data_IF_350913124622
#
_entry.id   IF_350913124622
#
_cell.length_a   1.000
_cell.length_b   1.000
_cell.length_c   1.000
_cell.angle_alpha   90.00
_cell.angle_beta   90.00
_cell.angle_gamma   90.00
#
_symmetry.space_group_name_H-M   'P 1'
#
loop_
_entity.id
_entity.type
_entity.pdbx_description
1 polymer ?
#
# COMPACT_ATOMS: atom_id res chain seq x y z
N UNK A 1 6.26 -11.17 -17.36
CA UNK A 1 5.47 -11.23 -16.02
C UNK A 1 5.71 -11.33 -15.03
N UNK A 2 5.19 -10.13 -14.00
CA UNK A 2 5.30 -10.13 -12.32
C UNK A 2 4.37 -11.03 -11.95
N UNK A 3 4.20 -11.64 -11.02
CA UNK A 3 3.01 -12.35 -10.02
C UNK A 3 2.14 -11.41 -9.08
N UNK A 4 3.87 -11.47 -8.35
CA UNK A 4 3.49 -10.61 -7.09
C UNK A 4 4.84 -9.05 -6.90
N UNK A 5 4.39 -8.13 -6.91
CA UNK A 5 5.19 -6.93 -6.11
C UNK A 5 4.72 -6.66 -4.61
N UNK A 6 6.01 -6.18 -4.05
CA UNK A 6 5.93 -6.04 -2.70
C UNK A 6 6.32 -4.48 -3.19
N UNK A 7 5.57 -3.37 -2.27
CA UNK A 7 6.32 -2.02 -2.06
C UNK A 7 6.29 -1.77 -0.19
N UNK A 8 7.53 -1.69 -0.12
CA UNK A 8 7.61 -0.91 1.45
C UNK A 8 8.07 0.51 1.77
N UNK A 9 7.62 1.16 2.23
CA UNK A 9 7.76 2.68 2.50
C UNK A 9 7.73 2.82 4.11
N UNK A 10 8.61 4.16 4.86
CA UNK A 10 8.77 4.43 5.84
C UNK A 10 7.51 4.82 6.59
N UNK A 11 6.99 4.95 7.33
CA UNK A 11 6.15 5.82 7.86
C UNK A 11 6.78 6.82 9.17
N UNK A 12 7.33 8.57 8.86
CA UNK A 12 7.55 8.63 9.86
C UNK A 12 6.62 9.61 10.46
N UNK A 13 6.61 9.72 11.70
CA UNK A 13 5.89 10.68 12.39
C UNK A 13 4.23 10.79 12.49
N UNK A 14 3.53 9.69 11.73
CA UNK A 14 2.25 9.74 11.09
C UNK A 14 2.51 9.90 9.42
N UNK A 15 3.27 10.59 9.11
CA UNK A 15 3.58 11.22 8.12
C UNK A 15 4.07 9.83 7.10
N UNK A 16 2.83 9.34 6.07
CA UNK A 16 3.08 8.10 4.97
C UNK A 16 2.91 8.45 3.61
N UNK A 17 2.74 10.33 3.84
CA UNK A 17 2.51 10.73 2.27
C UNK A 17 4.04 10.22 1.35
N UNK A 18 4.84 10.58 1.67
CA UNK A 18 6.17 9.80 0.14
C UNK A 18 5.55 8.16 0.10
N UNK A 19 4.97 7.20 1.35
CA UNK A 19 4.67 5.78 0.96
C UNK A 19 3.26 5.46 0.06
N UNK A 20 2.51 6.16 0.03
CA UNK A 20 1.27 6.43 -0.33
C UNK A 20 1.63 7.35 -2.06
N UNK A 21 2.41 8.34 -2.43
CA UNK A 21 2.45 8.85 -3.68
C UNK A 21 3.11 7.87 -4.29
N UNK A 22 4.20 6.60 -3.92
CA UNK A 22 5.22 5.87 -4.69
C UNK A 22 3.99 4.49 -5.04
N UNK A 23 2.79 3.98 -3.90
CA UNK A 23 1.78 3.52 -4.27
C UNK A 23 0.70 3.79 -5.71
N UNK A 24 0.76 5.26 -5.51
CA UNK A 24 0.09 5.94 -6.87
C UNK A 24 0.89 6.06 -8.00
N UNK A 25 1.91 6.17 -8.11
CA UNK A 25 2.40 5.97 -9.22
C UNK A 25 3.02 4.30 -9.74
N UNK A 26 2.88 3.59 -9.00
CA UNK A 26 3.32 2.30 -9.26
C UNK A 26 1.92 1.74 -9.88
N UNK A 27 0.35 2.50 -9.54
CA UNK A 27 -0.40 1.73 -9.68
C UNK A 27 -0.90 2.58 -11.43
N UNK A 28 -0.13 3.89 -11.36
CA UNK A 28 -0.57 4.42 -12.82
C UNK A 28 0.59 4.13 -13.90
N UNK A 29 1.97 3.24 -13.33
CA UNK A 29 2.97 2.21 -13.98
C UNK A 29 2.22 1.09 -14.75
N UNK A 30 1.47 0.71 -13.97
CA UNK A 30 1.22 -0.46 -14.12
C UNK A 30 -0.28 -1.00 -15.08
N UNK A 31 -1.00 0.49 -15.17
CA UNK A 31 -1.98 0.73 -16.24
C UNK A 31 -1.12 1.08 -17.24
N UNK A 32 -0.33 2.07 -17.06
CA UNK A 32 0.38 2.10 -18.55
C UNK A 32 1.34 0.98 -19.09
N UNK A 33 1.43 0.02 -18.38
CA UNK A 33 2.34 -0.81 -18.87
C UNK A 33 1.27 -2.57 -19.27
N UNK A 34 0.17 -2.21 -19.17
CA UNK A 34 -0.41 -2.92 -19.08
C UNK A 34 -0.91 -3.89 -18.39
N UNK A 35 -0.31 -4.02 -17.33
CA UNK A 35 -0.39 -5.02 -15.83
C UNK A 35 -1.80 -4.22 -14.79
N UNK A 36 -2.76 -5.18 -15.05
CA UNK A 36 -3.60 -5.26 -14.25
C UNK A 36 -3.54 -5.29 -12.61
N UNK A 37 -3.63 -4.50 -11.83
CA UNK A 37 -3.86 -4.85 -10.62
C UNK A 37 -4.53 -5.18 -10.02
N UNK A 38 -5.15 -6.51 -9.38
CA UNK A 38 -5.37 -7.35 -8.51
C UNK A 38 -5.72 -6.96 -7.02
N UNK A 39 -6.43 -5.35 -6.80
CA UNK A 39 -6.85 -5.26 -5.51
C UNK A 39 -7.67 -5.60 -4.35
N UNK A 40 -7.97 -6.72 -4.83
CA UNK A 40 -8.87 -7.57 -3.99
C UNK A 40 -8.09 -8.36 -3.49
N UNK A 41 -6.78 -8.91 -3.97
CA UNK A 41 -5.73 -9.77 -3.60
C UNK A 41 -4.86 -8.98 -2.88
N UNK A 42 -4.41 -7.73 -3.19
CA UNK A 42 -3.57 -6.70 -2.32
C UNK A 42 -3.47 -6.25 -1.42
N UNK A 43 -2.66 -6.62 -0.26
CA UNK A 43 -2.92 -6.85 1.63
C UNK A 43 -2.31 -5.20 1.44
N UNK A 44 -2.09 -4.22 2.41
CA UNK A 44 -1.27 -3.74 3.12
C UNK A 44 -0.69 -4.14 4.96
N UNK A 45 0.51 -4.49 4.56
CA UNK A 45 0.93 -4.62 6.18
C UNK A 45 1.76 -3.08 7.17
N UNK A 46 1.05 -2.86 8.37
CA UNK A 46 1.74 -1.68 8.53
C UNK A 46 2.69 -2.21 9.83
N UNK A 47 3.93 -2.00 10.17
CA UNK A 47 4.63 -2.81 11.22
C UNK A 47 5.04 -1.95 12.06
N UNK A 48 4.27 -1.18 13.37
CA UNK A 48 4.34 -0.06 14.18
C UNK A 48 4.39 -0.61 15.77
N UNK A 49 6.19 -0.53 16.22
CA UNK A 49 6.23 -1.59 17.46
C UNK A 49 5.72 -0.57 18.81
N UNK A 50 5.22 0.58 18.77
CA UNK A 50 4.47 1.35 19.43
C UNK A 50 3.25 0.80 20.70
N UNK A 51 3.42 0.60 21.65
CA UNK A 51 2.09 0.11 22.44
C UNK A 51 0.81 0.84 22.21
N UNK A 52 0.31 1.95 21.63
CA UNK A 52 -0.70 2.83 21.24
C UNK A 52 0.07 3.10 19.67
N UNK A 53 -0.05 2.54 18.53
CA UNK A 53 0.12 3.10 17.45
C UNK A 53 -1.16 4.07 17.01
N UNK A 54 -0.86 5.15 15.98
CA UNK A 54 -2.08 5.68 16.01
C UNK A 54 -2.40 5.11 14.88
N UNK A 55 -3.84 5.56 14.76
CA UNK A 55 -4.59 4.89 13.37
C UNK A 55 -4.15 5.75 12.29
N UNK A 56 -4.00 5.20 11.38
CA UNK A 56 -3.71 5.61 9.70
C UNK A 56 -5.19 5.45 9.03
N UNK A 57 -5.02 6.46 7.98
CA UNK A 57 -5.96 6.28 7.05
C UNK A 57 -6.01 4.97 6.16
N UNK A 58 -7.18 4.34 5.94
CA UNK A 58 -7.31 3.30 4.85
C UNK A 58 -6.13 3.82 3.60
N UNK A 59 -5.79 2.61 2.91
CA UNK A 59 -4.96 3.06 1.69
C UNK A 59 -6.02 2.61 0.59
N UNK A 60 -5.98 3.64 -0.45
CA UNK A 60 -6.92 3.30 -1.60
C UNK A 60 -5.66 3.26 -2.84
N UNK A 61 -6.18 2.02 -4.18
CA UNK A 61 -5.70 2.02 -4.88
C UNK A 61 -6.68 1.81 -5.96
N UNK A 62 -6.45 2.74 -7.20
CA UNK A 62 -7.35 2.64 -8.20
C UNK A 62 -8.94 3.04 -7.39
N UNK A 63 -9.27 3.99 -6.81
CA UNK A 63 -10.51 4.13 -5.92
C UNK A 63 -11.55 2.66 -4.98
N UNK A 64 -10.44 1.81 -5.05
CA UNK A 64 -10.43 0.45 -4.09
C UNK A 64 -9.68 0.91 -3.06
N UNK A 65 -10.29 0.14 -1.63
CA UNK A 65 -9.95 0.11 -0.25
C UNK A 65 -9.45 -1.26 -0.02
N UNK A 66 -7.92 -1.25 0.23
CA UNK A 66 -6.79 -2.01 0.40
C UNK A 66 -7.18 -2.70 1.51
N UNK A 67 -7.30 -3.98 2.14
CA UNK A 67 -7.63 -4.70 3.13
C UNK A 67 -6.03 -4.85 4.09
N UNK A 68 -6.13 -3.90 5.25
CA UNK A 68 -4.82 -4.60 5.99
C UNK A 68 -4.81 -5.54 7.07
N UNK A 69 -3.92 -6.26 6.91
CA UNK A 69 -3.29 -7.40 7.69
C UNK A 69 -2.42 -7.02 8.75
N UNK A 70 -2.24 -8.08 10.26
CA UNK A 70 -1.33 -8.15 10.96
C UNK A 70 -0.14 -9.24 11.14
N UNK A 71 -0.23 -9.79 9.89
CA UNK A 71 0.34 -11.29 9.64
C UNK A 71 0.64 -11.50 8.35
N UNK A 72 1.79 -12.44 7.54
CA UNK A 72 1.67 -12.71 6.25
C UNK A 72 1.18 -14.38 6.66
#
# INVERSE_FOLDING_TARGET
FADDTTLVGLIQDGEESAYRHVVKELAVWCRHNNLELNTLKTVEMIIDFRRNPPALPPLSIMDNTVATVETF
#
